data_IF_944715066492
#
_entry.id   IF_944715066492
#
_cell.length_a   1.000
_cell.length_b   1.000
_cell.length_c   1.000
_cell.angle_alpha   90.00
_cell.angle_beta   90.00
_cell.angle_gamma   90.00
#
_symmetry.space_group_name_H-M   'P 1'
#
loop_
_entity.id
_entity.type
_entity.pdbx_description
1 polymer ?
#
# COMPACT_ATOMS: atom_id res chain seq x y z
N UNK A 1 -6.15 19.65 5.78
CA UNK A 1 -6.34 19.45 4.06
C UNK A 1 -6.41 17.58 4.22
N UNK A 2 -7.23 17.26 3.53
CA UNK A 2 -7.95 15.95 3.27
C UNK A 2 -6.81 14.84 2.57
N UNK A 3 -6.26 14.24 3.05
CA UNK A 3 -5.34 13.14 2.08
C UNK A 3 -5.85 11.30 1.66
N UNK A 4 -7.22 11.54 1.83
CA UNK A 4 -8.16 10.10 1.07
C UNK A 4 -7.49 10.26 -0.40
N UNK A 5 -7.40 8.97 -0.13
CA UNK A 5 -7.14 8.03 -1.64
C UNK A 5 -7.78 6.76 -1.64
N UNK A 6 -8.32 6.56 -3.20
CA UNK A 6 -8.50 5.24 -3.27
C UNK A 6 -7.38 4.24 -2.83
N UNK A 7 -7.45 3.04 -2.60
CA UNK A 7 -6.16 2.08 -2.85
C UNK A 7 -5.58 1.79 -4.31
N UNK A 8 -6.22 2.35 -5.73
CA UNK A 8 -5.55 2.20 -6.91
C UNK A 8 -5.08 3.49 -7.56
N UNK A 9 -5.65 4.73 -6.69
CA UNK A 9 -4.80 6.19 -6.79
C UNK A 9 -3.68 5.96 -5.81
N UNK A 10 -3.05 5.22 -4.79
CA UNK A 10 -2.16 5.09 -3.77
C UNK A 10 -1.11 3.87 -4.89
N UNK A 11 -1.39 3.07 -5.31
CA UNK A 11 -0.40 2.43 -5.78
C UNK A 11 -0.37 2.76 -7.71
N UNK A 12 -1.31 3.35 -7.94
CA UNK A 12 -0.72 5.00 -9.04
C UNK A 12 0.92 5.70 -8.87
N UNK A 13 1.03 5.71 -8.40
CA UNK A 13 1.90 6.45 -7.19
C UNK A 13 3.38 5.75 -7.14
N UNK A 14 2.93 4.46 -7.21
CA UNK A 14 4.29 3.26 -7.06
C UNK A 14 4.87 3.76 -8.46
N UNK A 15 6.31 3.03 -8.11
CA UNK A 15 7.43 3.26 -9.51
C UNK A 15 8.20 2.06 -9.55
N UNK A 16 8.40 0.97 -10.51
CA UNK A 16 9.08 0.13 -10.70
C UNK A 16 10.57 0.35 -10.15
N UNK A 17 11.01 -0.71 -9.12
CA UNK A 17 12.44 -0.84 -8.39
C UNK A 17 12.27 -0.10 -7.18
N UNK A 18 11.35 0.57 -6.68
CA UNK A 18 10.75 1.14 -5.36
C UNK A 18 11.25 -0.13 -4.32
N UNK A 19 11.97 -0.11 -3.02
CA UNK A 19 11.66 -0.61 -1.88
C UNK A 19 10.54 -0.31 -1.11
N UNK A 20 9.60 -1.28 -0.77
CA UNK A 20 8.14 -0.73 -0.02
C UNK A 20 8.56 -1.55 1.25
N UNK A 21 7.99 -0.53 2.46
CA UNK A 21 8.15 -1.33 3.80
C UNK A 21 6.77 -2.12 3.71
N UNK A 22 6.30 -3.17 4.34
CA UNK A 22 4.72 -3.63 4.43
C UNK A 22 4.76 -3.85 6.28
N UNK A 23 4.01 -3.11 6.65
CA UNK A 23 3.58 -3.35 8.23
C UNK A 23 2.91 -5.08 8.86
N UNK A 24 2.47 -4.82 9.74
CA UNK A 24 1.74 -5.90 10.35
C UNK A 24 2.67 -7.54 10.83
N UNK A 25 2.08 -8.27 11.29
CA UNK A 25 2.53 -9.12 11.99
C UNK A 25 2.25 -10.77 11.58
N UNK A 26 3.07 -11.27 10.94
CA UNK A 26 2.53 -12.62 10.34
C UNK A 26 1.44 -12.51 9.57
N UNK A 27 0.42 -13.33 10.05
CA UNK A 27 -0.74 -13.09 8.63
C UNK A 27 -1.83 -11.66 9.11
N UNK A 28 -1.46 -10.92 9.83
CA UNK A 28 -2.29 -9.74 11.00
C UNK A 28 -2.51 -8.79 10.28
N UNK A 29 -2.82 -8.35 9.87
CA UNK A 29 -3.20 -6.48 9.43
C UNK A 29 -2.34 -6.58 8.32
N UNK A 30 -2.43 -7.52 7.43
CA UNK A 30 -1.16 -7.39 6.30
C UNK A 30 -2.45 -6.15 5.16
N UNK A 31 -1.77 -5.51 4.63
CA UNK A 31 -2.36 -4.57 3.73
C UNK A 31 -2.81 -4.91 2.28
N UNK A 32 -3.15 -5.96 2.50
CA UNK A 32 -3.35 -7.11 1.44
C UNK A 32 -4.32 -6.37 0.17
N UNK A 33 -5.22 -5.30 0.15
CA UNK A 33 -5.78 -4.72 -0.36
C UNK A 33 -5.29 -3.64 -1.21
N UNK A 34 -3.82 -3.34 -0.82
CA UNK A 34 -2.72 -2.91 -1.76
C UNK A 34 -1.73 -3.59 -2.86
N UNK A 35 -1.62 -5.14 -2.18
CA UNK A 35 -0.95 -6.60 -2.81
C UNK A 35 -1.81 -7.06 -3.86
N UNK A 36 -2.95 -6.82 -3.80
CA UNK A 36 -4.07 -7.45 -4.56
C UNK A 36 -4.25 -6.50 -5.59
#
# INVERSE_FOLDING_TARGET
MNKQLTAADAVAQLRDGMTIGFGGWGPRRKPMAIVR
#
